data_IF_379031546073
#
_entry.id   IF_379031546073
#
_cell.length_a   1.000
_cell.length_b   1.000
_cell.length_c   1.000
_cell.angle_alpha   90.00
_cell.angle_beta   90.00
_cell.angle_gamma   90.00
#
_symmetry.space_group_name_H-M   'P 1'
#
loop_
_entity.id
_entity.type
_entity.pdbx_description
1 polymer ?
#
# COMPACT_ATOMS: atom_id res chain seq x y z
N UNK A 1 3.46 -1.08 -13.00
CA UNK A 1 3.60 -1.78 -11.86
C UNK A 1 3.18 -1.52 -10.48
N UNK A 2 3.23 0.04 -10.65
CA UNK A 2 2.98 1.02 -9.76
C UNK A 2 1.55 1.02 -9.58
N UNK A 3 1.06 0.90 -10.71
CA UNK A 3 -0.75 0.57 -10.35
C UNK A 3 -1.34 -0.24 -9.62
N UNK A 4 -0.37 -1.61 -10.24
CA UNK A 4 -0.78 -3.10 -9.77
C UNK A 4 -0.54 -2.41 -8.00
N UNK A 5 0.44 -1.83 -7.61
CA UNK A 5 0.89 -1.76 -6.54
C UNK A 5 0.14 -0.46 -5.27
N UNK A 6 -0.34 0.05 -6.31
CA UNK A 6 -1.30 1.14 -5.46
C UNK A 6 -2.74 0.26 -4.79
N UNK A 7 -3.12 -0.77 -6.47
CA UNK A 7 -4.47 -1.39 -6.37
C UNK A 7 -4.49 -2.49 -4.89
N UNK A 8 -3.43 -2.50 -4.68
CA UNK A 8 -3.64 -3.62 -3.90
C UNK A 8 -3.96 -3.02 -2.62
N UNK A 9 -3.63 -2.00 -2.32
CA UNK A 9 -4.08 -1.39 -0.70
C UNK A 9 -5.63 -1.06 -1.13
N UNK A 10 -5.88 -0.59 -1.95
CA UNK A 10 -8.06 -0.52 -2.51
C UNK A 10 -8.53 -1.83 -2.07
N UNK A 11 -7.62 -2.98 -2.40
CA UNK A 11 -8.35 -4.33 -2.02
C UNK A 11 -8.43 -4.59 -0.73
N UNK A 12 -6.86 -4.14 0.24
CA UNK A 12 -6.86 -4.07 1.49
C UNK A 12 -8.40 -3.53 2.19
N UNK A 13 -8.31 -2.33 1.70
CA UNK A 13 -9.52 -1.44 2.07
C UNK A 13 -10.59 -2.05 2.02
N UNK A 14 -10.45 -3.09 1.20
CA UNK A 14 -12.40 -3.57 0.84
C UNK A 14 -12.67 -4.69 1.66
N UNK A 15 -11.12 -5.71 2.14
CA UNK A 15 -11.49 -6.62 3.39
C UNK A 15 -11.86 -5.61 4.57
N UNK A 16 -11.27 -5.14 4.64
CA UNK A 16 -11.22 -4.40 6.25
C UNK A 16 -12.96 -3.83 5.97
N UNK A 17 -13.76 -3.25 5.12
CA UNK A 17 -15.24 -3.17 5.09
C UNK A 17 -15.99 -4.15 5.26
N UNK A 18 -15.16 -5.06 4.39
CA UNK A 18 -15.75 -6.57 4.79
C UNK A 18 -15.99 -7.30 6.27
N UNK A 19 -14.91 -7.28 6.85
CA UNK A 19 -14.54 -7.11 8.65
C UNK A 19 -15.72 -6.95 9.24
N UNK A 20 -15.87 -5.23 8.83
CA UNK A 20 -16.61 -4.33 9.99
C UNK A 20 -18.15 -5.01 9.94
N UNK A 21 -18.48 -5.33 8.63
CA UNK A 21 -20.01 -5.64 8.37
C UNK A 21 -19.67 -6.98 8.72
N UNK A 22 -19.02 -8.42 8.58
CA UNK A 22 -18.51 -9.55 9.34
C UNK A 22 -18.57 -9.80 10.45
N UNK A 23 -17.53 -9.39 10.76
CA UNK A 23 -16.84 -9.61 12.08
C UNK A 23 -16.24 -10.51 11.89
N UNK A 24 -15.52 -11.24 10.78
CA UNK A 24 -14.67 -12.81 9.80
C UNK A 24 -13.27 -12.47 10.17
N UNK A 25 -12.44 -12.36 10.76
CA UNK A 25 -11.17 -12.16 11.35
C UNK A 25 -10.53 -12.64 10.25
N UNK A 26 -10.86 -13.94 9.95
CA UNK A 26 -9.72 -14.47 8.84
C UNK A 26 -10.12 -13.71 7.45
N UNK A 27 -10.86 -13.20 7.08
CA UNK A 27 -11.10 -12.75 6.12
C UNK A 27 -10.20 -11.09 6.00
N UNK A 28 -10.13 -10.77 6.87
CA UNK A 28 -8.98 -9.63 7.21
C UNK A 28 -7.88 -10.04 7.44
N UNK A 29 -7.54 -10.92 8.39
CA UNK A 29 -6.30 -11.15 7.89
C UNK A 29 -5.98 -11.96 6.33
N UNK A 30 -6.30 -12.92 5.97
CA UNK A 30 -6.07 -12.90 4.12
C UNK A 30 -5.67 -11.95 3.83
N UNK A 31 -7.08 -10.66 3.84
CA UNK A 31 -6.31 -9.33 3.15
C UNK A 31 -5.33 -8.91 3.71
N UNK A 32 -5.00 -8.84 4.84
CA UNK A 32 -3.17 -8.18 4.96
C UNK A 32 -2.55 -8.90 4.37
N UNK A 33 -2.76 -10.74 4.60
CA UNK A 33 -1.59 -11.53 3.76
C UNK A 33 -1.02 -11.56 2.72
N UNK A 34 -2.38 -11.21 1.80
CA UNK A 34 -2.33 -10.92 0.23
C UNK A 34 -1.65 -9.59 0.06
N UNK A 35 -2.10 -8.64 0.83
CA UNK A 35 -1.45 -7.19 0.56
C UNK A 35 0.45 -7.63 0.81
N UNK A 36 0.56 -8.00 1.51
CA UNK A 36 2.03 -8.49 1.87
C UNK A 36 2.60 -9.00 0.94
N UNK A 37 2.20 -10.00 0.69
CA UNK A 37 2.70 -11.36 -0.45
C UNK A 37 2.34 -10.56 -1.74
N UNK A 38 1.64 -9.65 -2.38
CA UNK A 38 1.41 -9.06 -3.97
C UNK A 38 1.97 -7.90 -3.62
N UNK A 39 2.56 -7.17 -2.68
CA UNK A 39 3.00 -6.12 -2.45
C UNK A 39 4.73 -6.56 -2.80
N UNK A 40 4.95 -7.77 -2.18
CA UNK A 40 6.67 -8.18 -1.97
C UNK A 40 6.91 -8.25 -3.53
N UNK A 41 6.14 -9.24 -4.25
CA UNK A 41 6.13 -9.57 -5.65
C UNK A 41 6.19 -8.25 -6.65
N UNK A 42 5.49 -7.54 -6.38
CA UNK A 42 5.43 -6.45 -7.11
C UNK A 42 7.11 -5.50 -6.76
N UNK A 43 7.36 -5.48 -5.67
CA UNK A 43 8.47 -4.71 -5.51
C UNK A 43 9.86 -5.27 -6.07
N UNK A 44 9.41 -7.04 -6.11
CA UNK A 44 10.94 -7.76 -6.81
C UNK A 44 10.72 -7.02 -8.10
N UNK A 45 9.67 -7.19 -9.08
CA UNK A 45 9.69 -6.53 -10.48
C UNK A 45 9.65 -5.10 -10.20
N UNK A 46 9.81 -4.54 -9.83
CA UNK A 46 9.74 -3.13 -9.59
C UNK A 46 11.61 -2.64 -9.55
N UNK A 47 11.88 -3.78 -8.81
CA UNK A 47 14.16 -3.43 -8.52
C UNK A 47 14.18 -4.24 -9.89
N UNK A 48 13.83 -5.62 -10.23
CA UNK A 48 14.42 -5.60 -11.21
C UNK A 48 14.49 -4.37 -12.71
N UNK A 49 12.94 -3.70 -12.96
CA UNK A 49 13.02 -3.14 -13.54
C UNK A 49 13.69 -1.64 -13.97
N UNK A 50 13.72 -1.56 -12.40
CA UNK A 50 14.49 0.08 -12.10
C UNK A 50 16.30 -0.56 -12.19
N UNK A 51 16.53 -1.02 -11.93
CA UNK A 51 18.44 -1.89 -12.68
C UNK A 51 18.71 -1.37 -13.97
N UNK A 52 17.94 -1.36 -14.87
CA UNK A 52 18.09 -1.17 -16.25
C UNK A 52 18.29 0.47 -16.29
N UNK A 53 17.78 1.38 -15.31
CA UNK A 53 17.78 2.82 -15.27
C UNK A 53 19.98 2.87 -14.61
N UNK A 54 20.33 1.89 -14.35
CA UNK A 54 21.75 2.18 -13.65
C UNK A 54 22.59 2.22 -15.07
N UNK A 55 21.98 2.79 -16.19
CA UNK A 55 22.70 2.29 -17.53
C UNK A 55 22.56 3.73 -18.24
N UNK A 56 21.02 4.44 -17.73
CA UNK A 56 20.42 5.38 -18.38
C UNK A 56 21.34 6.71 -17.45
N UNK A 57 21.24 6.54 -16.49
CA UNK A 57 22.04 7.48 -15.46
C UNK A 57 21.46 7.58 -14.12
N UNK A 58 22.28 8.13 -12.94
CA UNK A 58 22.68 8.08 -11.25
C UNK A 58 21.08 8.59 -11.16
N UNK A 59 20.98 9.65 -11.81
CA UNK A 59 19.41 10.90 -11.18
C UNK A 59 18.52 10.20 -11.65
N UNK A 60 18.29 9.18 -12.51
CA UNK A 60 16.71 8.63 -12.96
C UNK A 60 16.90 7.56 -12.08
N UNK A 61 18.13 6.49 -11.91
CA UNK A 61 18.09 5.33 -11.25
C UNK A 61 18.03 6.05 -9.49
N UNK A 62 18.19 6.57 -9.43
CA UNK A 62 18.18 7.18 -7.95
C UNK A 62 16.35 7.63 -7.83
N UNK A 63 15.78 8.37 -8.58
CA UNK A 63 14.36 8.69 -8.40
C UNK A 63 13.51 7.40 -8.95
N UNK A 64 14.02 6.52 -9.30
CA UNK A 64 13.61 5.02 -9.59
C UNK A 64 13.00 4.37 -8.49
N UNK A 65 13.93 4.60 -7.88
CA UNK A 65 14.42 3.76 -6.28
C UNK A 65 13.43 4.43 -5.38
N UNK A 66 12.60 5.46 -5.65
CA UNK A 66 12.05 5.93 -4.67
C UNK A 66 10.32 5.36 -4.83
N UNK A 67 10.27 4.36 -5.81
CA UNK A 67 8.91 3.81 -5.80
C UNK A 67 9.04 2.92 -5.45
N UNK A 68 9.73 2.36 -4.86
CA UNK A 68 9.70 0.99 -3.83
C UNK A 68 9.74 1.65 -2.73
N UNK A 69 9.36 2.81 -2.24
CA UNK A 69 9.20 3.44 -0.82
C UNK A 69 8.36 4.63 -0.49
N UNK A 70 7.99 4.44 -1.60
CA UNK A 70 6.78 5.47 -1.36
C UNK A 70 5.39 5.36 -0.36
N UNK A 71 5.36 4.08 -0.52
CA UNK A 71 4.05 3.01 0.77
C UNK A 71 4.73 3.03 1.83
N UNK A 72 6.26 3.30 2.56
CA UNK A 72 6.91 2.76 3.39
C UNK A 72 5.40 3.46 4.69
N UNK A 73 4.92 5.15 4.77
CA UNK A 73 3.74 5.04 5.61
C UNK A 73 2.66 4.66 6.19
N UNK A 74 2.18 3.35 4.22
CA UNK A 74 1.12 2.90 4.89
C UNK A 74 1.46 1.60 5.52
N UNK A 75 2.96 0.92 5.50
CA UNK A 75 3.29 0.05 6.24
C UNK A 75 3.42 0.23 7.17
N UNK A 76 3.94 1.01 7.34
CA UNK A 76 4.81 1.72 9.04
C UNK A 76 3.29 1.42 10.29
N UNK A 77 2.23 2.02 9.61
CA UNK A 77 0.77 2.06 10.21
C UNK A 77 0.05 1.33 10.49
N UNK A 78 -0.33 -0.06 9.75
CA UNK A 78 -0.54 -1.62 8.97
C UNK A 78 -1.37 -1.90 10.03
N UNK A 79 -0.54 -2.54 10.87
CA UNK A 79 -0.42 -3.48 12.56
C UNK A 79 -1.63 -2.62 13.25
N UNK A 80 -1.32 -1.11 13.49
CA UNK A 80 -1.62 -0.15 14.26
C UNK A 80 -3.03 0.11 13.65
N UNK A 81 -3.41 0.00 12.37
CA UNK A 81 -4.82 0.23 12.15
C UNK A 81 -5.30 -0.86 11.79
N UNK A 82 -4.93 -2.08 11.37
CA UNK A 82 -5.68 -3.59 11.74
C UNK A 82 -6.05 -3.92 13.12
N UNK A 83 -5.16 -3.26 14.52
CA UNK A 83 -5.64 -3.79 15.64
C UNK A 83 -6.53 -2.90 15.96
N UNK A 84 -6.51 -1.33 15.99
CA UNK A 84 -7.73 0.04 16.40
C UNK A 84 -9.00 -0.70 15.53
N UNK A 85 -9.38 -1.54 13.88
CA UNK A 85 -10.40 -2.05 13.59
C UNK A 85 -10.91 -3.06 14.17
N UNK A 86 -10.24 -3.58 14.66
CA UNK A 86 -10.31 -5.04 15.47
C UNK A 86 -11.57 -4.69 16.56
N UNK A 87 -10.59 -3.55 17.26
CA UNK A 87 -10.99 -3.04 18.61
C UNK A 87 -12.17 -2.56 18.38
N UNK A 88 -12.46 -1.49 17.07
CA UNK A 88 -13.99 -1.14 16.98
C UNK A 88 -15.41 -1.79 16.34
N UNK A 89 -16.33 -1.17 17.80
CA UNK A 89 -17.62 -1.98 17.02
C UNK A 89 -18.48 -1.24 15.89
N UNK A 90 -17.79 -0.12 15.47
CA UNK A 90 -18.29 0.36 14.61
C UNK A 90 -18.51 -0.37 13.15
N UNK A 91 -19.54 -0.08 13.13
CA UNK A 91 -20.23 -0.50 11.45
C UNK A 91 -19.48 0.43 10.15
N UNK A 92 -19.40 1.55 10.11
CA UNK A 92 -18.95 2.87 9.42
C UNK A 92 -17.35 2.98 9.41
N UNK A 93 -17.11 4.03 8.67
CA UNK A 93 -15.81 4.82 8.89
C UNK A 93 -15.37 5.53 10.35
N UNK A 94 -14.55 5.28 10.87
CA UNK A 94 -13.96 5.51 11.97
C UNK A 94 -13.07 6.87 11.52
N UNK A 95 -12.20 7.49 12.38
CA UNK A 95 -11.24 8.29 12.46
C UNK A 95 -9.87 7.59 11.58
N UNK A 96 -9.43 6.57 12.29
CA UNK A 96 -8.64 5.73 11.83
C UNK A 96 -8.86 4.86 10.40
N UNK A 97 -10.20 4.59 9.84
CA UNK A 97 -9.96 4.42 8.52
C UNK A 97 -9.69 5.84 7.74
N UNK A 98 -10.63 6.95 8.34
CA UNK A 98 -9.83 8.25 7.62
C UNK A 98 -8.44 8.41 7.05
N UNK A 99 -7.80 8.37 8.47
CA UNK A 99 -6.16 8.55 8.30
C UNK A 99 -5.40 7.27 7.65
N UNK A 100 -5.87 6.14 7.55
CA UNK A 100 -4.96 5.34 6.47
C UNK A 100 -6.18 5.08 5.32
N UNK A 101 -6.53 5.78 4.55
CA UNK A 101 -7.23 5.89 3.49
C UNK A 101 -6.51 7.06 3.35
N UNK A 102 -6.38 8.23 4.13
CA UNK A 102 -6.01 9.68 3.31
C UNK A 102 -4.02 8.86 3.56
N UNK A 103 -3.21 8.06 3.93
CA UNK A 103 -2.14 7.79 4.00
C UNK A 103 -2.03 6.56 2.37
N UNK A 104 -3.05 5.94 1.80
CA UNK A 104 -3.03 5.08 1.15
C UNK A 104 -3.30 5.89 -0.24
N UNK A 105 -4.05 7.14 -0.09
CA UNK A 105 -4.53 8.35 -1.11
C UNK A 105 -3.11 9.06 -1.93
N UNK A 106 -2.13 9.58 -0.27
CA UNK A 106 -1.03 10.55 -0.85
C UNK A 106 0.14 9.84 -0.60
N UNK A 107 0.40 8.23 -0.97
CA UNK A 107 1.27 7.14 -1.48
C UNK A 107 0.87 7.07 -2.99
N UNK A 108 -0.40 6.90 -3.11
CA UNK A 108 -0.67 7.40 -4.51
C UNK A 108 -0.20 8.51 -5.54
N UNK A 109 -0.59 9.66 -4.94
CA UNK A 109 0.06 10.73 -5.45
C UNK A 109 1.01 11.11 -5.29
N UNK A 110 2.36 10.46 -4.45
CA UNK A 110 3.59 10.50 -4.29
C UNK A 110 4.21 9.67 -5.39
N UNK A 111 3.45 8.62 -5.70
CA UNK A 111 3.92 7.43 -6.79
C UNK A 111 3.81 8.12 -8.39
N UNK A 112 2.51 8.83 -8.35
CA UNK A 112 2.16 9.51 -9.39
C UNK A 112 3.33 10.74 -10.08
N UNK A 113 3.44 11.36 -8.86
CA UNK A 113 4.58 12.20 -8.82
C UNK A 113 6.06 11.83 -9.54
N UNK A 114 6.68 10.67 -8.68
CA UNK A 114 7.43 10.57 -9.03
C UNK A 114 7.77 9.49 -10.40
N UNK A 115 6.71 9.39 -11.28
CA UNK A 115 6.50 8.56 -12.41
C UNK A 115 6.63 9.63 -13.26
N UNK A 116 6.20 11.30 -12.87
CA UNK A 116 6.17 12.08 -13.91
C UNK A 116 7.03 12.94 -13.97
N UNK A 117 8.51 12.25 -13.09
CA UNK A 117 9.28 13.83 -13.01
C UNK A 117 10.74 12.33 -13.27
N UNK A 118 10.47 10.96 -13.60
CA UNK A 118 11.18 9.90 -14.38
C UNK A 118 11.26 10.15 -15.73
#
# INVERSE_FOLDING_TARGET
LVDKKNRIFSQFLTAVNQYKTSRDVSALQDGKKRLETDRADINTKLTNAIAVFKEEGQNVYDKAQDLLRYEKAIMDSLDGYITSVQKSQQKSASPEDTQFTQKVTDARTRSESILASL
#
